data_IF_782408388862
#
_entry.id   IF_782408388862
#
_cell.length_a   1.000
_cell.length_b   1.000
_cell.length_c   1.000
_cell.angle_alpha   90.00
_cell.angle_beta   90.00
_cell.angle_gamma   90.00
#
_symmetry.space_group_name_H-M   'P 1'
#
loop_
_entity.id
_entity.type
_entity.pdbx_description
1 polymer ?
#
# COMPACT_ATOMS: atom_id res chain seq x y z
N UNK A 1 -9.32 -9.87 8.14
CA UNK A 1 -9.01 -9.54 9.33
C UNK A 1 -9.70 -10.43 10.91
N UNK A 2 -11.23 -10.38 10.76
CA UNK A 2 -11.88 -11.04 11.51
C UNK A 2 -11.94 -12.52 11.87
N UNK A 3 -12.08 -13.40 10.24
CA UNK A 3 -11.94 -14.64 9.74
C UNK A 3 -10.86 -15.12 10.39
N UNK A 4 -9.97 -14.40 10.04
CA UNK A 4 -8.36 -15.02 10.33
C UNK A 4 -8.36 -15.57 11.47
N UNK A 5 -8.83 -15.11 12.68
CA UNK A 5 -8.92 -14.87 14.12
C UNK A 5 -10.34 -16.72 14.72
N UNK A 6 -10.92 -16.12 13.85
CA UNK A 6 -11.94 -17.35 13.94
C UNK A 6 -11.35 -18.35 13.27
N UNK A 7 -10.80 -18.51 12.55
CA UNK A 7 -10.23 -19.76 11.83
C UNK A 7 -8.68 -20.35 12.75
N UNK A 8 -8.63 -19.37 13.83
CA UNK A 8 -7.16 -19.69 14.58
C UNK A 8 -8.10 -20.28 15.81
N UNK A 9 -9.47 -20.48 15.77
CA UNK A 9 -10.36 -20.52 17.16
C UNK A 9 -10.43 -19.94 17.94
N UNK A 10 -9.64 -18.36 17.56
CA UNK A 10 -9.64 -16.98 18.53
C UNK A 10 -11.34 -16.18 18.32
N UNK A 11 -11.87 -16.15 19.72
CA UNK A 11 -13.10 -15.24 19.38
C UNK A 11 -12.42 -13.81 19.40
N UNK A 12 -12.66 -12.87 17.83
CA UNK A 12 -12.07 -11.75 18.08
C UNK A 12 -13.32 -10.95 18.57
N UNK A 13 -12.29 -9.42 19.12
CA UNK A 13 -13.40 -8.60 19.48
C UNK A 13 -12.61 -7.53 18.43
N UNK A 14 -13.21 -6.08 18.54
CA UNK A 14 -13.18 -4.75 17.58
C UNK A 14 -12.03 -4.21 18.44
N UNK A 15 -11.68 -4.30 19.46
CA UNK A 15 -10.19 -3.67 19.77
C UNK A 15 -9.04 -4.26 19.16
N UNK A 16 -9.22 -5.38 18.24
CA UNK A 16 -7.71 -6.25 18.20
C UNK A 16 -7.49 -5.86 16.92
N UNK A 17 -8.36 -4.86 16.03
CA UNK A 17 -7.87 -4.04 14.98
C UNK A 17 -7.62 -3.07 15.18
N UNK A 18 -7.92 -2.16 16.61
CA UNK A 18 -7.16 -1.08 17.30
C UNK A 18 -5.41 -1.19 17.55
N UNK A 19 -5.41 -2.66 17.71
CA UNK A 19 -3.81 -2.98 18.09
C UNK A 19 -3.15 -3.26 16.84
N UNK A 20 -3.86 -4.19 15.88
CA UNK A 20 -2.90 -4.19 14.20
C UNK A 20 -2.59 -2.80 13.89
N UNK A 21 -3.39 -1.71 13.65
CA UNK A 21 -3.53 -0.73 13.03
C UNK A 21 -2.38 0.13 13.80
N UNK A 22 -2.25 0.30 15.38
CA UNK A 22 -1.27 1.09 15.74
C UNK A 22 0.18 0.25 15.87
N UNK A 23 0.58 -1.31 15.66
CA UNK A 23 1.40 -2.07 15.22
C UNK A 23 1.57 -1.82 13.95
N UNK A 24 1.03 -1.69 13.22
CA UNK A 24 0.99 -0.98 11.58
C UNK A 24 2.10 -0.01 11.28
N UNK A 25 1.34 0.80 11.87
CA UNK A 25 1.67 2.69 11.78
C UNK A 25 2.85 2.78 12.06
N UNK A 26 2.98 1.93 13.03
CA UNK A 26 4.84 2.07 13.57
C UNK A 26 5.38 1.32 12.44
N UNK A 27 5.19 0.03 12.20
CA UNK A 27 6.30 -0.69 11.13
C UNK A 27 5.56 0.29 9.85
N UNK A 28 5.10 0.51 9.73
CA UNK A 28 5.13 1.52 8.39
C UNK A 28 5.98 2.53 8.51
N UNK A 29 5.89 3.20 9.36
CA UNK A 29 6.80 4.73 9.54
C UNK A 29 8.05 4.12 9.61
N UNK A 30 8.35 3.15 10.59
CA UNK A 30 9.65 2.72 10.17
C UNK A 30 10.36 2.33 8.34
N UNK A 31 9.49 1.61 7.75
CA UNK A 31 9.74 1.11 6.92
C UNK A 31 10.30 2.50 5.58
N UNK A 32 9.12 3.98 6.16
CA UNK A 32 9.54 5.35 5.66
C UNK A 32 10.66 6.08 5.31
N UNK A 33 11.24 5.24 6.72
CA UNK A 33 12.24 5.87 7.25
C UNK A 33 13.52 5.25 6.61
N UNK A 34 13.24 3.96 6.08
CA UNK A 34 14.22 2.93 5.44
C UNK A 34 15.35 2.33 6.71
N UNK A 35 14.52 2.22 7.34
CA UNK A 35 14.65 1.30 8.76
C UNK A 35 14.40 0.10 9.05
N UNK A 36 13.26 -0.65 7.81
CA UNK A 36 13.09 -1.97 7.65
C UNK A 36 12.37 -1.99 6.52
N UNK A 37 12.47 -3.18 5.93
CA UNK A 37 12.05 -3.42 4.21
C UNK A 37 10.46 -3.91 4.70
N UNK A 38 9.46 -3.86 3.30
CA UNK A 38 8.33 -4.43 3.93
C UNK A 38 8.31 -5.54 4.15
N UNK A 39 8.95 -6.98 3.62
CA UNK A 39 9.24 -8.30 4.03
C UNK A 39 9.76 -8.14 5.14
N UNK A 40 10.28 -7.01 6.22
CA UNK A 40 10.64 -7.75 7.37
C UNK A 40 8.57 -7.40 8.17
N UNK A 41 8.31 -5.91 7.72
CA UNK A 41 6.80 -5.39 8.44
C UNK A 41 5.92 -6.89 7.94
N UNK A 42 5.50 -7.98 6.98
CA UNK A 42 5.04 -8.94 6.84
C UNK A 42 5.63 -10.08 8.02
N UNK A 43 6.74 -10.44 8.13
CA UNK A 43 7.64 -10.98 8.73
C UNK A 43 7.35 -10.87 10.44
N UNK A 44 7.08 -9.70 11.33
CA UNK A 44 6.78 -9.50 11.92
C UNK A 44 5.40 -8.75 12.83
N UNK A 45 4.67 -8.41 11.89
CA UNK A 45 3.14 -7.79 12.09
C UNK A 45 2.54 -8.96 13.32
N UNK A 46 2.57 -10.03 12.72
CA UNK A 46 1.73 -10.49 13.66
C UNK A 46 2.35 -11.35 14.72
N UNK A 47 3.47 -11.49 14.98
CA UNK A 47 4.49 -12.18 16.09
C UNK A 47 3.93 -11.18 16.98
N UNK A 48 3.62 -9.42 16.51
CA UNK A 48 3.89 -8.74 17.64
C UNK A 48 2.42 -8.24 18.13
N UNK A 49 1.27 -8.61 17.20
CA UNK A 49 -0.25 -8.83 17.12
C UNK A 49 -0.22 -9.07 18.12
N UNK A 50 0.10 -11.07 18.20
CA UNK A 50 -1.09 -11.89 18.87
C UNK A 50 0.20 -11.55 20.24
N UNK A 51 1.58 -11.57 20.21
CA UNK A 51 2.03 -11.23 21.68
C UNK A 51 1.69 -9.66 22.57
N UNK A 52 0.76 -8.65 21.81
CA UNK A 52 0.15 -8.08 22.65
C UNK A 52 -0.53 -7.99 22.96
N UNK A 53 -1.73 -8.57 21.70
CA UNK A 53 -3.42 -9.45 22.82
C UNK A 53 -2.55 -10.79 23.69
N UNK A 54 -1.78 -10.98 23.90
CA UNK A 54 -1.29 -12.14 25.03
C UNK A 54 -2.27 -13.11 24.37
N UNK A 55 -2.12 -13.16 23.00
CA UNK A 55 -3.47 -14.20 22.50
C UNK A 55 -1.96 -15.74 21.59
N UNK A 56 -1.91 -16.93 22.64
CA UNK A 56 -1.23 -18.01 22.02
C UNK A 56 -1.72 -18.61 20.93
N UNK A 57 -1.03 -18.63 19.60
CA UNK A 57 -1.23 -18.98 18.57
C UNK A 57 0.16 -18.41 17.61
N UNK A 58 -0.47 -19.36 16.59
CA UNK A 58 1.03 -19.53 15.59
C UNK A 58 0.83 -18.52 14.94
N UNK A 59 1.66 -17.46 14.82
CA UNK A 59 1.91 -16.17 14.38
C UNK A 59 1.93 -16.25 12.55
N UNK A 60 3.12 -17.32 12.18
CA UNK A 60 3.35 -18.03 11.08
C UNK A 60 1.86 -18.47 10.16
N UNK A 61 1.17 -19.12 10.91
CA UNK A 61 0.38 -19.91 10.47
C UNK A 61 -1.29 -18.78 10.53
N UNK A 62 -1.02 -17.63 11.24
CA UNK A 62 -2.15 -16.53 11.29
C UNK A 62 -1.56 -15.52 10.33
N UNK A 63 -0.52 -15.26 10.08
CA UNK A 63 0.03 -14.51 8.86
C UNK A 63 -0.34 -15.32 7.36
N UNK A 64 0.13 -16.63 7.15
CA UNK A 64 -0.16 -16.79 5.60
C UNK A 64 -1.87 -16.65 5.68
N UNK A 65 -2.57 -17.41 6.14
CA UNK A 65 -4.16 -17.19 6.19
C UNK A 65 -4.44 -16.18 6.03
N UNK A 66 -4.03 -14.88 6.91
CA UNK A 66 -4.83 -13.55 6.63
C UNK A 66 -4.05 -12.96 5.12
N UNK A 67 -2.93 -13.74 4.36
CA UNK A 67 -2.23 -12.87 3.26
C UNK A 67 -3.43 -13.80 2.14
N UNK A 68 -4.01 -14.93 2.42
CA UNK A 68 -4.68 -15.67 1.22
C UNK A 68 -6.06 -14.78 1.21
N UNK A 69 -6.62 -14.44 2.64
CA UNK A 69 -8.02 -13.50 2.49
C UNK A 69 -7.38 -12.32 1.50
N UNK A 70 -6.49 -11.79 2.00
CA UNK A 70 -6.08 -10.41 0.92
C UNK A 70 -6.43 -10.61 -0.49
N UNK A 71 -5.37 -11.83 -0.82
CA UNK A 71 -5.97 -12.26 -2.12
C UNK A 71 -7.20 -12.70 -3.02
N UNK A 72 -8.34 -12.95 -1.50
CA UNK A 72 -9.55 -13.36 -1.85
C UNK A 72 -10.43 -12.27 -2.18
N UNK A 73 -10.35 -11.36 -0.84
CA UNK A 73 -10.91 -10.04 -0.90
C UNK A 73 -10.46 -8.97 -1.44
N UNK A 74 -11.02 -7.76 -2.08
CA UNK A 74 -10.68 -6.73 -2.33
C UNK A 74 -12.04 -5.28 -2.26
N UNK A 75 -12.06 -4.45 -1.32
CA UNK A 75 -12.93 -3.51 -0.92
C UNK A 75 -12.28 -2.09 -1.84
N UNK A 76 -13.28 -1.29 -2.55
CA UNK A 76 -12.54 -0.51 -3.44
C UNK A 76 -13.22 0.88 -2.47
N UNK A 77 -11.96 1.86 -2.18
CA UNK A 77 -12.54 3.50 -2.01
C UNK A 77 -13.98 3.97 -2.60
N UNK A 78 -15.21 4.28 -1.98
CA UNK A 78 -16.08 4.97 -2.53
C UNK A 78 -15.61 5.73 -3.89
N UNK A 79 -16.41 6.14 -5.22
CA UNK A 79 -16.50 6.44 -6.50
C UNK A 79 -15.11 5.96 -7.37
N UNK A 80 -14.36 4.91 -6.65
CA UNK A 80 -12.91 4.62 -7.33
C UNK A 80 -12.95 3.96 -8.47
N UNK A 81 -13.65 2.91 -8.81
CA UNK A 81 -14.54 2.73 -9.78
C UNK A 81 -15.15 3.68 -11.07
N UNK A 82 -15.82 4.60 -11.13
CA UNK A 82 -16.02 5.48 -11.82
C UNK A 82 -14.62 6.29 -12.07
N UNK A 83 -13.91 6.83 -11.04
CA UNK A 83 -12.61 7.72 -11.33
C UNK A 83 -11.70 6.97 -12.20
N UNK A 84 -11.62 5.77 -12.20
CA UNK A 84 -10.78 4.63 -13.07
C UNK A 84 -11.33 4.82 -14.31
N UNK A 85 -12.39 4.41 -14.55
CA UNK A 85 -13.35 4.32 -16.11
C UNK A 85 -13.04 5.82 -16.63
N UNK A 86 -13.54 7.01 -15.64
CA UNK A 86 -13.72 8.62 -16.51
C UNK A 86 -11.80 8.62 -16.84
N UNK A 87 -11.29 8.34 -15.80
CA UNK A 87 -9.53 8.57 -16.42
C UNK A 87 -8.39 7.71 -17.26
N UNK A 88 -8.87 6.29 -17.17
CA UNK A 88 -8.76 5.44 -18.19
C UNK A 88 -8.87 5.49 -19.84
N UNK A 89 -10.01 6.19 -19.88
CA UNK A 89 -10.43 7.14 -21.45
C UNK A 89 -9.31 8.47 -22.08
N UNK A 90 -8.28 8.45 -21.11
CA UNK A 90 -7.87 10.26 -21.62
C UNK A 90 -6.57 10.16 -20.75
N UNK A 91 -6.28 8.93 -20.22
CA UNK A 91 -5.16 8.78 -19.34
C UNK A 91 -4.04 7.11 -19.75
N UNK A 92 -2.74 7.18 -19.51
CA UNK A 92 -2.50 5.39 -19.21
C UNK A 92 -2.37 5.86 -17.84
N UNK A 93 -2.77 4.60 -17.03
CA UNK A 93 -2.64 4.76 -15.50
C UNK A 93 -1.96 3.36 -15.52
N UNK A 94 -1.41 3.52 -14.06
CA UNK A 94 -0.02 2.77 -13.70
C UNK A 94 -0.04 2.64 -12.32
N UNK A 95 -0.06 1.00 -11.46
CA UNK A 95 -0.56 1.18 -9.99
C UNK A 95 1.27 1.34 -9.66
N UNK A 96 1.52 2.41 -8.59
CA UNK A 96 2.70 2.16 -7.73
C UNK A 96 2.55 1.67 -6.12
N UNK A 97 3.25 0.56 -5.58
CA UNK A 97 2.95 -0.11 -4.55
C UNK A 97 4.07 -0.27 -3.87
N UNK A 98 4.18 -0.21 -2.27
CA UNK A 98 5.39 -0.87 -1.80
C UNK A 98 4.79 -2.46 -1.10
N UNK A 99 5.24 -3.38 -1.60
CA UNK A 99 4.37 -4.53 -1.41
C UNK A 99 4.54 -5.81 -2.16
N UNK A 100 3.90 -6.59 -2.43
CA UNK A 100 3.75 -8.00 -3.15
C UNK A 100 3.29 -7.85 -4.32
N UNK A 101 4.11 -8.40 -5.37
CA UNK A 101 3.13 -7.89 -7.15
C UNK A 101 2.07 -8.86 -7.17
N UNK A 102 2.10 -10.47 -6.51
CA UNK A 102 1.25 -11.21 -6.68
C UNK A 102 -0.10 -10.65 -5.89
N UNK A 103 0.55 -10.26 -4.59
CA UNK A 103 -1.07 -9.77 -3.97
C UNK A 103 -1.70 -8.77 -4.85
N UNK A 104 -0.98 -7.50 -4.85
CA UNK A 104 -1.65 -6.22 -5.78
C UNK A 104 -2.32 -6.98 -6.94
N UNK A 105 -1.65 -7.84 -7.79
CA UNK A 105 -2.53 -8.16 -8.46
C UNK A 105 -3.47 -9.08 -8.46
N UNK A 106 -3.78 -9.83 -7.77
CA UNK A 106 -4.99 -10.47 -7.13
C UNK A 106 -5.90 -9.61 -6.72
N UNK A 107 -5.59 -8.63 -6.06
CA UNK A 107 -6.28 -7.69 -5.39
C UNK A 107 -7.15 -7.04 -6.10
N UNK A 108 -6.76 -6.21 -7.30
CA UNK A 108 -7.07 -5.25 -8.35
C UNK A 108 -7.55 -6.31 -9.48
N UNK A 109 -7.60 -7.68 -9.33
CA UNK A 109 -8.48 -8.15 -10.93
C UNK A 109 -9.68 -9.20 -9.44
N UNK A 110 -9.22 -9.46 -7.98
CA UNK A 110 -10.78 -9.26 -7.54
C UNK A 110 -12.03 -8.22 -7.62
N UNK A 111 -11.36 -6.77 -7.08
CA UNK A 111 -11.98 -5.13 -7.60
C UNK A 111 -12.76 -5.61 -8.85
N UNK A 112 -12.11 -5.98 -9.63
CA UNK A 112 -12.23 -5.91 -11.25
C UNK A 112 -12.17 -5.09 -11.95
N UNK A 113 -10.77 -3.97 -10.95
CA UNK A 113 -10.23 -3.05 -12.11
C UNK A 113 -8.68 -3.06 -12.29
N UNK A 114 -8.47 -4.26 -12.26
CA UNK A 114 -7.15 -4.76 -13.29
C UNK A 114 -6.68 -4.13 -14.48
N UNK A 115 -7.78 -4.17 -15.31
CA UNK A 115 -8.07 -4.25 -16.63
C UNK A 115 -7.57 -2.28 -16.98
N UNK A 116 -8.22 -1.68 -16.38
CA UNK A 116 -7.94 -0.05 -16.38
C UNK A 116 -6.41 0.02 -16.27
N UNK A 117 -5.37 -0.82 -15.38
CA UNK A 117 -3.77 -0.22 -15.46
C UNK A 117 -2.52 -0.67 -16.67
N UNK A 118 -1.81 -0.14 -16.88
CA UNK A 118 -1.24 -0.50 -18.28
C UNK A 118 0.15 -1.24 -17.56
N UNK A 119 0.49 -1.48 -16.59
CA UNK A 119 1.33 -1.67 -15.86
C UNK A 119 1.52 -1.52 -13.99
N UNK A 120 1.92 -2.53 -13.58
CA UNK A 120 1.94 -2.45 -12.08
C UNK A 120 3.63 -2.08 -11.64
N UNK A 121 3.90 -0.67 -10.96
CA UNK A 121 5.31 -1.07 -10.66
C UNK A 121 5.08 -1.15 -8.93
N UNK A 122 5.29 -2.19 -8.44
CA UNK A 122 5.70 -2.72 -6.96
C UNK A 122 7.04 -3.32 -6.63
N UNK A 123 7.05 -2.74 -5.31
CA UNK A 123 8.59 -2.97 -4.45
C UNK A 123 8.82 -3.58 -4.86
N UNK A 124 8.13 -5.36 -4.74
CA UNK A 124 9.16 -6.70 -4.58
C UNK A 124 9.62 -7.19 -5.99
N UNK A 125 8.99 -6.39 -7.18
CA UNK A 125 9.72 -6.79 -8.71
C UNK A 125 10.16 -5.69 -9.18
N UNK A 126 10.62 -4.60 -8.32
CA UNK A 126 11.27 -3.55 -9.17
C UNK A 126 12.72 -3.64 -8.03
N UNK A 127 12.63 -4.40 -6.85
CA UNK A 127 13.84 -4.35 -5.83
C UNK A 127 14.43 -3.25 -4.97
N UNK A 128 13.07 -2.06 -5.33
CA UNK A 128 13.11 -1.02 -4.48
C UNK A 128 11.83 -0.55 -3.83
N UNK A 129 11.91 -0.14 -2.50
CA UNK A 129 10.60 0.41 -2.27
C UNK A 129 10.71 2.24 -1.87
N UNK A 130 9.36 2.61 -2.61
CA UNK A 130 9.15 4.15 -1.98
C UNK A 130 9.31 4.60 -0.53
N UNK A 131 9.68 5.52 -0.59
CA UNK A 131 9.90 7.08 -1.11
C UNK A 131 11.65 6.90 -1.88
N UNK A 132 12.31 5.68 -2.45
CA UNK A 132 13.77 6.17 -2.44
C UNK A 132 13.84 6.19 -4.57
N UNK A 133 14.25 7.19 -4.74
CA UNK A 133 14.56 7.59 -5.73
C UNK A 133 14.36 6.62 -6.84
N UNK A 134 15.25 5.25 -6.41
CA UNK A 134 15.52 3.93 -7.79
C UNK A 134 14.25 3.28 -7.75
N UNK A 135 12.83 3.69 -6.87
CA UNK A 135 11.75 2.90 -7.45
C UNK A 135 10.95 3.74 -8.51
N UNK A 136 10.91 5.19 -8.57
CA UNK A 136 10.86 6.29 -9.33
C UNK A 136 11.59 6.15 -10.46
N UNK A 137 12.88 6.22 -10.29
CA UNK A 137 13.35 5.95 -11.45
C UNK A 137 13.28 4.83 -12.26
N UNK A 138 12.95 3.56 -12.13
CA UNK A 138 12.98 2.21 -12.48
C UNK A 138 11.43 2.47 -13.24
N UNK A 139 10.37 3.01 -12.47
CA UNK A 139 8.61 3.31 -13.00
C UNK A 139 8.88 3.91 -13.99
N UNK A 140 9.42 4.78 -13.82
CA UNK A 140 9.56 6.31 -15.08
C UNK A 140 10.58 5.36 -16.42
N UNK A 141 11.23 4.80 -16.24
CA UNK A 141 12.17 3.85 -17.13
C UNK A 141 11.02 2.44 -17.85
N UNK A 142 10.20 1.91 -16.94
CA UNK A 142 9.38 0.99 -17.85
C UNK A 142 8.10 2.15 -17.96
N UNK A 143 7.37 2.79 -18.02
CA UNK A 143 6.47 3.34 -18.44
C UNK A 143 6.88 4.33 -19.79
N UNK A 144 8.12 4.66 -19.84
CA UNK A 144 8.74 5.22 -21.23
C UNK A 144 7.91 6.92 -20.76
N UNK A 145 7.91 7.28 -19.70
CA UNK A 145 7.22 8.77 -19.51
C UNK A 145 8.17 9.60 -18.94
N UNK A 146 8.41 10.73 -19.00
CA UNK A 146 8.77 11.86 -18.51
C UNK A 146 8.19 12.02 -17.39
N UNK A 147 9.16 12.56 -15.94
CA UNK A 147 8.60 13.30 -14.49
C UNK A 147 7.55 14.15 -15.26
N UNK A 148 8.23 14.91 -15.89
CA UNK A 148 7.13 16.12 -15.74
C UNK A 148 5.63 15.64 -16.96
N UNK A 149 5.50 14.73 -17.41
CA UNK A 149 4.08 13.93 -17.77
C UNK A 149 3.22 13.61 -17.06
N UNK A 150 3.75 13.10 -15.84
CA UNK A 150 2.84 12.43 -14.80
C UNK A 150 2.60 13.00 -13.69
N UNK A 151 0.99 12.52 -13.32
CA UNK A 151 0.87 12.83 -12.22
C UNK A 151 0.77 11.63 -11.12
N UNK A 152 1.82 11.65 -10.06
CA UNK A 152 1.32 10.75 -8.83
C UNK A 152 0.58 10.78 -7.84
N UNK A 153 -0.63 10.15 -7.58
CA UNK A 153 -1.72 10.23 -7.05
C UNK A 153 -1.29 8.91 -5.47
N UNK A 154 -1.33 9.88 -4.19
CA UNK A 154 -0.84 8.76 -3.13
C UNK A 154 -1.42 9.00 -1.85
N UNK A 155 -1.44 8.32 -0.76
CA UNK A 155 -2.17 8.38 0.73
C UNK A 155 -1.31 8.74 1.29
N UNK A 156 0.65 8.34 1.13
CA UNK A 156 1.27 8.65 2.16
C UNK A 156 2.57 10.08 1.81
N UNK A 157 2.15 10.82 3.08
CA UNK A 157 3.13 11.70 2.99
C UNK A 157 4.78 11.74 2.29
N UNK A 158 4.67 10.47 3.31
CA UNK A 158 6.44 10.09 3.39
C UNK A 158 6.86 9.62 1.81
N UNK A 159 6.18 8.44 1.84
CA UNK A 159 6.55 7.22 0.72
C UNK A 159 5.86 8.18 -0.68
N UNK A 160 4.99 8.55 -0.81
CA UNK A 160 4.16 8.70 -2.00
C UNK A 160 4.82 10.26 -2.45
N UNK A 161 4.13 11.75 -1.85
CA UNK A 161 4.64 12.99 -1.81
C UNK A 161 5.99 12.97 -2.15
N UNK A 162 6.75 12.78 -1.05
CA UNK A 162 8.18 12.87 -0.81
C UNK A 162 9.25 12.25 -1.77
N UNK A 163 9.03 10.64 -2.32
CA UNK A 163 9.37 10.31 -3.26
C UNK A 163 9.05 11.07 -4.51
N UNK A 164 7.79 11.01 -5.00
CA UNK A 164 7.53 11.91 -6.11
C UNK A 164 8.32 13.16 -6.34
N UNK A 165 8.07 14.32 -5.15
CA UNK A 165 8.64 15.24 -4.90
C UNK A 165 10.41 15.38 -5.24
N UNK A 166 11.17 14.06 -4.92
CA UNK A 166 12.93 14.32 -5.58
C UNK A 166 12.91 13.74 -6.41
N UNK A 167 11.61 12.86 -7.34
CA UNK A 167 11.87 12.27 -8.85
C UNK A 167 11.19 13.29 -9.52
N UNK A 168 10.76 14.67 -9.15
CA UNK A 168 10.45 15.96 -10.01
C UNK A 168 9.03 15.05 -10.68
N UNK A 169 8.20 14.72 -10.05
CA UNK A 169 7.23 14.20 -10.16
C UNK A 169 5.88 15.03 -9.99
N UNK A 170 4.83 15.66 -10.41
CA UNK A 170 3.31 15.85 -10.13
C UNK A 170 2.95 15.32 -8.88
N UNK A 171 2.24 15.81 -8.23
CA UNK A 171 1.63 15.41 -6.87
C UNK A 171 0.21 15.43 -6.38
N UNK A 172 -0.42 14.64 -6.54
CA UNK A 172 -1.91 14.81 -5.41
C UNK A 172 -2.07 14.11 -4.44
N UNK A 173 -2.09 14.85 -3.31
CA UNK A 173 -2.02 13.80 -2.08
C UNK A 173 -3.80 13.07 -1.78
N UNK A 174 -4.48 11.93 -2.02
CA UNK A 174 -5.13 11.45 -1.03
C UNK A 174 -5.44 11.50 0.29
N UNK A 175 -6.09 12.37 0.91
CA UNK A 175 -5.96 12.94 2.18
C UNK A 175 -7.78 12.48 2.81
N UNK A 176 -7.92 11.35 2.59
CA UNK A 176 -9.43 10.72 3.05
C UNK A 176 -9.75 11.05 4.61
N UNK A 177 -8.30 11.52 4.98
CA UNK A 177 -8.60 11.48 6.70
C UNK A 177 -8.67 13.08 7.09
N UNK A 178 -8.62 14.21 5.93
CA UNK A 178 -8.75 15.50 6.13
C UNK A 178 -7.20 16.08 7.25
N UNK A 179 -6.58 14.97 7.30
CA UNK A 179 -4.78 16.03 8.17
C UNK A 179 -4.66 16.84 7.55
N UNK A 180 -3.99 18.00 8.45
CA UNK A 180 -3.23 19.72 8.25
C UNK A 180 -2.21 19.02 6.73
N UNK A 181 -2.04 19.62 6.07
CA UNK A 181 -1.33 19.87 4.93
C UNK A 181 0.11 20.47 5.35
N UNK A 182 1.31 19.48 5.23
CA UNK A 182 2.10 20.24 5.90
C UNK A 182 3.14 20.96 5.22
N UNK A 183 3.77 22.33 5.95
CA UNK A 183 3.89 23.41 5.04
C UNK A 183 5.33 23.22 4.57
N UNK A 184 5.58 21.95 4.83
CA UNK A 184 7.19 22.12 4.49
C UNK A 184 7.07 21.11 3.11
N UNK A 185 5.81 20.30 2.70
CA UNK A 185 5.88 20.06 1.38
C UNK A 185 4.80 20.37 0.78
N UNK A 186 5.34 21.28 -0.33
CA UNK A 186 4.85 21.45 -1.42
C UNK A 186 4.33 20.60 -2.26
N UNK A 187 2.43 20.49 -2.31
CA UNK A 187 1.59 19.95 -3.06
C UNK A 187 1.23 20.31 -4.14
N UNK A 188 1.24 19.71 -5.71
CA UNK A 188 0.31 20.21 -6.42
C UNK A 188 -1.23 20.04 -6.71
N UNK A 189 -1.68 19.59 -5.97
CA UNK A 189 -3.22 19.22 -5.53
C UNK A 189 -3.09 18.27 -4.73
#
# INVERSE_FOLDING_TARGET
>A
FRKTFEAMGVTYEPSYYEVYYWIGDVLWTQQQRQQITVQEIHDTIFHRLLAALAIDADADAFGKFFHQQLHEEAILEPEAAEALSYLSERYKLYVASNGMLDMQRSRLQVAGILHYFSDLFVSDDIGAEKPSEAFFEEAMRRSGVAPNEVLFIGDSLQADMTGALRSGIDRCWYNSHAAPVPESLPLNY
#
